data_IF_438501165322
#
_entry.id   IF_438501165322
#
_cell.length_a   1.000
_cell.length_b   1.000
_cell.length_c   1.000
_cell.angle_alpha   90.00
_cell.angle_beta   90.00
_cell.angle_gamma   90.00
#
_symmetry.space_group_name_H-M   'P 1'
#
loop_
_entity.id
_entity.type
_entity.pdbx_description
1 polymer ?
#
# COMPACT_ATOMS: atom_id res chain seq x y z
N UNK A 1 34.73 -29.61 61.65
CA UNK A 1 34.89 -28.28 61.54
C UNK A 1 34.00 -28.85 60.25
N UNK A 2 33.14 -28.55 59.97
CA UNK A 2 32.28 -27.71 58.72
C UNK A 2 31.48 -26.52 58.79
N UNK A 3 32.19 -25.43 57.59
CA UNK A 3 31.90 -24.48 57.64
C UNK A 3 30.61 -24.03 56.97
N UNK A 4 29.43 -23.62 57.76
CA UNK A 4 27.98 -23.18 57.00
C UNK A 4 28.18 -22.03 55.91
N UNK A 5 28.50 -22.16 54.71
CA UNK A 5 28.04 -21.12 53.57
C UNK A 5 27.01 -20.67 53.28
N UNK A 6 26.68 -19.54 53.89
CA UNK A 6 25.14 -18.19 53.93
C UNK A 6 25.72 -17.85 52.43
N UNK A 7 24.91 -17.92 51.21
CA UNK A 7 25.42 -17.54 50.02
C UNK A 7 24.03 -16.03 50.05
N UNK A 8 24.35 -14.86 50.78
CA UNK A 8 23.68 -14.04 50.64
C UNK A 8 23.29 -13.19 48.75
N UNK A 9 22.08 -13.83 48.41
CA UNK A 9 21.60 -13.42 46.99
C UNK A 9 21.83 -11.83 46.88
N UNK A 10 22.19 -11.01 45.56
CA UNK A 10 21.89 -9.56 45.80
C UNK A 10 20.29 -9.06 45.44
N UNK A 11 19.53 -9.24 46.10
CA UNK A 11 17.94 -8.33 45.60
C UNK A 11 18.61 -7.69 44.23
N UNK A 12 18.44 -7.48 42.82
CA UNK A 12 18.15 -6.82 42.06
C UNK A 12 16.94 -5.62 42.39
N UNK A 13 17.56 -4.58 42.15
CA UNK A 13 16.83 -3.55 42.55
C UNK A 13 15.59 -3.82 40.78
N UNK A 14 14.68 -4.25 40.87
CA UNK A 14 13.99 -3.83 39.99
C UNK A 14 13.59 -2.25 39.52
N UNK A 15 13.92 -1.37 39.05
CA UNK A 15 13.59 0.12 38.71
C UNK A 15 12.09 -0.40 37.90
N UNK A 16 11.10 0.38 39.16
CA UNK A 16 9.70 0.98 38.69
C UNK A 16 9.41 1.92 37.58
N UNK A 17 8.97 1.34 36.38
CA UNK A 17 8.92 2.52 35.16
C UNK A 17 7.65 3.67 36.26
N UNK A 18 7.91 4.84 36.61
CA UNK A 18 6.99 5.77 37.13
C UNK A 18 5.86 5.86 36.04
N UNK A 19 4.31 6.15 36.44
CA UNK A 19 3.86 6.72 35.75
C UNK A 19 3.86 7.80 35.24
N UNK A 20 4.60 8.29 35.47
CA UNK A 20 5.10 9.60 34.38
C UNK A 20 5.72 9.22 33.03
N UNK A 21 6.65 8.17 33.49
CA UNK A 21 7.49 7.26 32.21
C UNK A 21 6.29 7.50 31.26
N UNK A 22 5.57 6.26 31.74
CA UNK A 22 3.89 5.88 30.74
C UNK A 22 3.53 6.91 29.63
N UNK A 23 3.23 8.07 30.92
CA UNK A 23 2.14 9.15 30.38
C UNK A 23 3.04 10.34 29.31
N UNK A 24 4.35 10.18 29.57
CA UNK A 24 5.44 10.34 28.21
C UNK A 24 5.53 9.85 27.29
N UNK A 25 4.99 8.67 27.18
CA UNK A 25 5.51 7.44 25.80
C UNK A 25 3.88 7.83 25.34
N UNK A 26 2.80 7.78 26.00
CA UNK A 26 1.51 7.99 25.50
C UNK A 26 1.38 9.07 25.00
N UNK A 27 1.66 10.43 25.34
CA UNK A 27 1.31 11.73 25.00
C UNK A 27 1.96 11.68 23.56
N UNK A 28 3.54 10.79 23.65
CA UNK A 28 4.57 10.60 22.31
C UNK A 28 4.13 10.07 21.26
N UNK A 29 2.90 8.95 21.75
CA UNK A 29 2.41 8.48 20.55
C UNK A 29 1.65 8.93 19.99
N UNK A 30 0.53 9.78 20.93
CA UNK A 30 -0.64 10.43 20.53
C UNK A 30 0.34 11.98 19.40
N UNK A 31 1.03 12.09 19.95
CA UNK A 31 1.69 13.55 19.35
C UNK A 31 1.95 13.03 17.88
N UNK A 32 2.80 11.74 17.37
CA UNK A 32 3.45 10.69 16.47
C UNK A 32 2.27 10.44 15.54
N UNK A 33 1.37 10.09 16.14
CA UNK A 33 -0.30 9.93 15.23
C UNK A 33 -0.86 11.36 14.70
N UNK A 34 -0.74 12.35 15.87
CA UNK A 34 -0.96 13.57 15.19
C UNK A 34 -0.08 14.00 13.69
N UNK A 35 0.85 14.54 14.15
CA UNK A 35 1.62 14.80 12.99
C UNK A 35 1.76 13.98 11.62
N UNK A 36 1.75 12.73 11.97
CA UNK A 36 1.50 11.70 10.72
C UNK A 36 0.43 11.99 10.30
N UNK A 37 -1.05 12.61 10.96
CA UNK A 37 -2.06 13.21 10.57
C UNK A 37 -2.30 14.18 9.49
N UNK A 38 -1.28 15.25 10.43
CA UNK A 38 -0.49 16.42 9.73
C UNK A 38 -0.08 16.51 8.57
N UNK A 39 1.06 15.40 8.40
CA UNK A 39 1.57 15.14 7.24
C UNK A 39 0.86 14.78 5.85
N UNK A 40 -0.74 14.12 6.31
CA UNK A 40 -1.32 13.31 5.65
C UNK A 40 -2.50 14.65 5.36
N UNK A 41 -2.51 15.50 5.88
CA UNK A 41 -3.10 17.12 5.55
C UNK A 41 -2.57 18.05 4.38
N UNK A 42 -1.27 17.75 4.86
CA UNK A 42 -0.39 18.67 3.60
C UNK A 42 -0.46 17.88 2.74
N UNK A 43 -0.52 16.66 2.35
CA UNK A 43 -0.35 15.85 1.15
C UNK A 43 -1.36 16.25 0.13
N UNK A 44 -1.56 17.52 -0.45
CA UNK A 44 -2.37 18.11 -1.34
C UNK A 44 -1.72 17.73 -2.70
N UNK A 45 -2.51 16.68 -3.48
CA UNK A 45 -2.65 16.33 -5.11
C UNK A 45 -2.05 17.90 -5.42
N UNK A 46 -0.73 18.05 -5.73
CA UNK A 46 -0.60 18.75 -6.65
C UNK A 46 -1.43 19.28 -8.03
N UNK A 47 -2.55 19.61 -8.02
CA UNK A 47 -2.90 20.02 -9.56
C UNK A 47 -1.87 20.69 -10.37
N UNK A 48 -1.34 20.16 -11.60
CA UNK A 48 -0.39 20.56 -12.30
C UNK A 48 -1.29 22.30 -12.77
N UNK A 49 -0.69 23.22 -12.47
CA UNK A 49 -1.00 24.34 -12.80
C UNK A 49 -0.60 24.14 -14.63
N UNK A 50 -2.38 23.85 -14.87
CA UNK A 50 -1.88 24.00 -16.65
C UNK A 50 -1.30 25.58 -17.09
N UNK A 51 -0.24 25.90 -17.59
CA UNK A 51 0.27 26.55 -18.03
C UNK A 51 -0.42 27.59 -19.77
N UNK A 52 -1.94 27.69 -19.30
CA UNK A 52 -2.51 27.86 -20.07
C UNK A 52 -1.93 28.94 -21.22
N UNK A 53 -1.43 28.80 -22.47
CA UNK A 53 -1.03 29.66 -23.92
C UNK A 53 -2.16 29.30 -24.52
N UNK A 54 -3.15 30.30 -24.72
CA UNK A 54 -4.40 30.65 -25.46
C UNK A 54 -4.79 29.90 -26.47
N UNK A 55 -5.66 29.08 -26.97
CA UNK A 55 -6.47 29.36 -28.31
C UNK A 55 -7.61 28.27 -28.31
N UNK A 56 -8.87 29.64 -28.13
CA UNK A 56 -10.01 29.41 -28.50
C UNK A 56 -10.32 28.61 -29.33
N UNK A 57 -11.20 27.79 -29.38
CA UNK A 57 -12.50 27.05 -30.39
C UNK A 57 -13.26 26.36 -30.01
N UNK A 58 -14.18 26.40 -30.50
CA UNK A 58 -15.62 25.48 -29.41
C UNK A 58 -15.43 23.99 -30.60
N UNK A 59 -15.81 23.26 -29.85
CA UNK A 59 -16.96 22.54 -30.28
C UNK A 59 -17.09 22.17 -31.87
N UNK A 60 -16.91 20.71 -32.04
CA UNK A 60 -18.28 20.30 -32.94
C UNK A 60 -17.93 18.63 -32.62
N UNK A 61 -19.69 18.13 -32.19
CA UNK A 61 -19.70 16.86 -31.61
C UNK A 61 -19.65 15.91 -33.46
N UNK A 62 -19.61 14.85 -33.03
CA UNK A 62 -19.63 14.05 -34.36
C UNK A 62 -20.37 14.20 -35.54
N UNK A 63 -20.00 13.95 -36.83
CA UNK A 63 -20.92 13.16 -37.93
C UNK A 63 -20.24 11.96 -38.69
N UNK A 64 -19.95 10.99 -38.51
CA UNK A 64 -20.17 9.90 -39.00
C UNK A 64 -20.70 9.90 -40.56
N UNK A 65 -20.26 10.07 -41.94
CA UNK A 65 -20.63 9.63 -43.29
C UNK A 65 -19.83 9.03 -43.85
N UNK A 66 -20.01 7.51 -44.39
CA UNK A 66 -18.99 6.99 -44.99
C UNK A 66 -19.59 6.94 -46.70
N UNK A 67 -18.75 7.20 -47.22
CA UNK A 67 -19.07 6.83 -48.87
C UNK A 67 -17.77 7.33 -49.28
N UNK A 68 -17.20 6.34 -50.54
CA UNK A 68 -18.24 5.59 -51.46
C UNK A 68 -17.57 6.51 -52.65
N UNK A 69 -17.07 5.46 -53.41
CA UNK A 69 -17.17 5.93 -55.14
C UNK A 69 -15.96 6.42 -55.74
N UNK A 70 -15.42 5.70 -56.69
CA UNK A 70 -14.08 6.36 -57.34
C UNK A 70 -14.02 7.31 -59.11
N UNK A 71 -12.83 7.52 -59.22
CA UNK A 71 -12.48 7.27 -60.68
C UNK A 71 -12.41 8.58 -61.20
N UNK A 72 -11.62 8.50 -62.36
CA UNK A 72 -11.11 9.23 -63.74
C UNK A 72 -11.12 11.06 -63.50
N UNK A 73 -9.53 11.48 -63.93
CA UNK A 73 -9.56 11.83 -65.43
C UNK A 73 -7.96 12.20 -65.67
N UNK A 74 -7.46 11.26 -66.58
CA UNK A 74 -6.06 11.59 -67.33
C UNK A 74 -6.34 12.73 -68.24
N UNK A 75 -5.58 14.12 -68.19
CA UNK A 75 -5.59 14.55 -69.64
C UNK A 75 -3.81 14.50 -69.45
N UNK A 76 -4.08 14.26 -70.52
CA UNK A 76 -2.24 14.33 -71.60
C UNK A 76 -2.27 16.26 -72.15
N UNK A 77 -1.39 16.82 -72.17
CA UNK A 77 -1.70 18.05 -73.03
C UNK A 77 -0.28 18.14 -73.21
N UNK A 78 0.36 18.77 -74.28
CA UNK A 78 1.71 19.31 -74.82
C UNK A 78 2.21 20.69 -74.52
N UNK A 79 3.78 20.66 -74.57
CA UNK A 79 4.66 21.59 -74.62
C UNK A 79 3.83 23.57 -74.63
N UNK A 80 4.32 24.31 -74.81
CA UNK A 80 5.28 25.36 -74.52
C UNK A 80 6.03 26.56 -73.84
N UNK A 81 7.25 26.34 -74.00
CA UNK A 81 7.96 27.94 -73.52
C UNK A 81 7.96 28.74 -72.45
N UNK A 82 9.33 28.65 -72.03
CA UNK A 82 9.38 30.12 -71.40
C UNK A 82 8.89 30.66 -70.48
N UNK A 83 8.77 30.68 -68.84
CA UNK A 83 9.08 31.27 -68.37
C UNK A 83 9.27 30.66 -66.58
N UNK A 84 10.18 30.68 -66.43
CA UNK A 84 11.07 30.30 -64.89
C UNK A 84 11.04 31.55 -63.85
N UNK A 85 9.73 31.31 -63.43
CA UNK A 85 9.58 31.95 -62.44
C UNK A 85 9.21 30.82 -61.18
N UNK A 86 10.40 30.18 -60.74
CA UNK A 86 10.25 29.43 -59.18
C UNK A 86 9.48 30.29 -58.47
N UNK A 87 8.17 30.12 -58.29
CA UNK A 87 7.27 30.12 -56.76
C UNK A 87 7.84 29.41 -56.21
N UNK A 88 8.12 29.95 -54.65
CA UNK A 88 8.50 29.28 -53.38
C UNK A 88 7.37 28.34 -53.16
N UNK A 89 7.19 27.20 -53.69
CA UNK A 89 6.38 26.47 -53.08
C UNK A 89 6.94 26.10 -51.75
N UNK A 90 5.91 26.97 -50.88
CA UNK A 90 5.47 26.63 -49.49
C UNK A 90 5.01 25.37 -49.34
N UNK A 91 5.98 24.73 -49.06
CA UNK A 91 5.74 23.24 -48.79
C UNK A 91 4.97 23.90 -47.34
N UNK A 92 3.88 23.69 -47.17
CA UNK A 92 2.96 23.68 -45.73
C UNK A 92 3.11 22.50 -45.80
N UNK A 93 4.39 22.21 -44.91
CA UNK A 93 4.23 20.66 -44.05
C UNK A 93 3.70 20.68 -43.16
N UNK A 94 2.07 19.98 -44.28
CA UNK A 94 1.10 19.12 -43.41
C UNK A 94 1.77 18.34 -42.09
N UNK A 95 1.60 18.77 -40.86
CA UNK A 95 2.24 18.07 -39.69
C UNK A 95 1.63 16.89 -39.96
N UNK A 96 2.24 15.68 -40.50
CA UNK A 96 1.88 14.43 -40.77
C UNK A 96 1.53 13.81 -39.71
N UNK A 97 0.74 13.10 -40.47
CA UNK A 97 -0.48 11.86 -39.20
C UNK A 97 0.73 11.36 -38.31
N UNK A 98 1.81 11.35 -38.48
CA UNK A 98 2.70 10.63 -38.08
C UNK A 98 3.39 11.99 -36.99
N UNK A 99 3.71 12.91 -36.98
CA UNK A 99 3.56 13.80 -36.07
C UNK A 99 2.56 14.12 -34.59
N UNK A 100 1.37 14.23 -35.48
CA UNK A 100 0.34 13.90 -34.56
C UNK A 100 0.24 12.55 -33.78
N UNK A 101 0.37 11.66 -34.38
CA UNK A 101 0.37 10.24 -33.49
C UNK A 101 1.72 10.02 -32.46
N UNK A 102 3.01 10.45 -33.01
CA UNK A 102 4.04 10.92 -32.04
C UNK A 102 3.48 11.57 -30.77
N UNK A 103 2.85 12.44 -31.31
CA UNK A 103 2.84 13.79 -29.84
C UNK A 103 1.43 13.25 -29.10
N UNK A 104 0.43 12.02 -29.83
CA UNK A 104 -0.55 11.46 -29.20
C UNK A 104 -0.21 10.42 -28.41
N UNK A 105 1.02 9.71 -28.53
CA UNK A 105 1.49 8.81 -27.96
C UNK A 105 2.08 9.34 -26.51
N UNK A 106 3.03 10.30 -26.82
CA UNK A 106 3.62 10.97 -25.99
C UNK A 106 2.68 11.42 -24.70
N UNK A 107 1.38 11.65 -24.79
CA UNK A 107 0.49 12.41 -24.11
C UNK A 107 0.31 10.89 -23.17
N UNK A 108 -0.07 9.78 -24.14
CA UNK A 108 -0.69 8.79 -23.42
C UNK A 108 0.32 7.93 -22.29
N UNK A 109 1.54 7.84 -22.39
CA UNK A 109 2.65 7.73 -22.24
C UNK A 109 3.19 8.83 -20.44
N UNK A 110 2.44 9.71 -20.82
CA UNK A 110 2.69 10.53 -19.56
C UNK A 110 1.16 10.72 -18.82
N UNK A 111 0.58 10.13 -19.04
CA UNK A 111 -0.69 10.10 -18.49
C UNK A 111 -0.58 8.53 -17.50
N UNK A 112 0.08 7.76 -18.59
CA UNK A 112 0.14 6.37 -18.02
C UNK A 112 1.56 6.47 -16.88
N UNK A 113 2.25 7.31 -16.50
CA UNK A 113 3.25 7.66 -15.46
C UNK A 113 2.46 8.43 -14.31
N UNK A 114 1.57 9.32 -14.75
CA UNK A 114 0.61 9.97 -13.55
C UNK A 114 0.16 8.33 -13.24
N UNK A 115 -0.60 7.68 -13.69
CA UNK A 115 -1.20 6.90 -13.02
C UNK A 115 -0.77 6.04 -12.44
N UNK A 116 0.41 5.48 -12.54
CA UNK A 116 1.52 4.67 -11.49
C UNK A 116 1.75 5.74 -10.59
N UNK A 117 2.19 6.58 -10.55
CA UNK A 117 2.34 7.60 -9.41
C UNK A 117 1.27 7.55 -8.54
N UNK A 118 0.58 8.06 -9.07
CA UNK A 118 -1.11 8.04 -8.81
C UNK A 118 -1.39 6.83 -7.38
N UNK A 119 -1.18 5.47 -8.30
CA UNK A 119 -1.08 3.80 -7.53
C UNK A 119 -0.38 3.44 -6.15
N UNK A 120 0.81 4.05 -6.40
CA UNK A 120 1.70 4.37 -5.62
C UNK A 120 1.38 5.27 -4.18
N UNK A 121 0.90 6.38 -4.69
CA UNK A 121 0.65 7.45 -3.37
C UNK A 121 -0.12 6.97 -2.90
N UNK A 122 -1.56 6.30 -3.62
CA UNK A 122 -2.64 5.45 -2.90
C UNK A 122 -2.48 4.31 -1.94
N UNK A 123 -1.38 3.19 -2.75
CA UNK A 123 -0.30 2.54 -2.04
C UNK A 123 0.05 3.00 -0.49
N UNK A 124 0.60 4.12 -0.81
CA UNK A 124 1.04 4.45 1.01
C UNK A 124 0.06 5.05 1.63
N UNK A 125 -0.99 5.54 1.17
CA UNK A 125 -1.93 6.01 1.92
C UNK A 125 -2.82 5.04 2.44
N UNK A 126 -3.26 3.40 1.66
CA UNK A 126 -3.85 2.07 2.48
C UNK A 126 -2.73 1.86 3.38
N UNK A 127 -1.25 1.81 3.31
CA UNK A 127 -0.61 1.34 4.37
C UNK A 127 -0.46 2.39 5.49
N UNK A 128 -0.75 3.37 5.38
CA UNK A 128 -0.57 4.33 6.19
C UNK A 128 -2.30 4.46 7.80
N UNK A 129 -2.93 4.09 6.64
CA UNK A 129 -4.31 3.48 7.09
C UNK A 129 -4.67 2.34 8.35
N UNK A 130 -3.50 1.52 7.38
CA UNK A 130 -3.84 -0.03 7.95
C UNK A 130 -2.75 0.45 9.37
N UNK A 131 -1.44 0.87 9.45
CA UNK A 131 -1.04 1.16 10.48
C UNK A 131 -1.33 1.83 11.83
N UNK A 132 -2.41 2.79 11.29
CA UNK A 132 -2.96 3.37 12.59
C UNK A 132 -3.93 2.63 12.82
N UNK A 133 -4.51 1.73 12.48
CA UNK A 133 -5.55 0.65 12.95
C UNK A 133 -4.96 -0.44 13.75
N UNK A 134 -3.63 -0.45 13.22
CA UNK A 134 -2.81 -1.28 14.05
C UNK A 134 -2.48 -1.01 15.28
N UNK A 135 -2.05 0.50 15.11
CA UNK A 135 -1.68 1.26 16.58
C UNK A 135 -3.11 1.20 17.58
N UNK A 136 -4.12 2.04 17.20
CA UNK A 136 -5.00 1.98 18.22
C UNK A 136 -5.40 0.58 18.20
N UNK A 137 -5.92 -0.35 17.74
CA UNK A 137 -6.06 -1.99 18.18
C UNK A 137 -5.44 -2.41 19.38
N UNK A 138 -4.20 -2.13 19.56
CA UNK A 138 -3.12 -2.45 20.06
C UNK A 138 -3.31 -1.66 21.68
N UNK A 139 -3.83 -0.20 21.67
CA UNK A 139 -3.84 0.13 22.49
C UNK A 139 -4.34 -0.33 24.09
N UNK A 140 -5.72 -0.95 23.87
CA UNK A 140 -6.06 -1.61 24.78
C UNK A 140 -5.89 -3.21 25.21
N UNK A 141 -4.37 -3.39 24.37
CA UNK A 141 -3.40 -4.71 24.85
C UNK A 141 -2.60 -4.22 25.70
N UNK A 142 -1.94 -2.98 25.68
CA UNK A 142 -1.21 -2.09 26.91
C UNK A 142 -1.05 -2.84 28.31
N UNK A 143 0.04 -3.26 28.84
CA UNK A 143 0.06 -4.10 30.58
C UNK A 143 -0.10 -2.78 30.98
N UNK A 144 0.24 -1.50 30.72
CA UNK A 144 0.85 -0.37 31.62
C UNK A 144 -0.91 -0.20 31.86
N UNK A 145 -1.36 -0.11 31.16
CA UNK A 145 -3.41 0.12 31.31
C UNK A 145 -3.79 -0.57 32.66
N UNK A 146 -3.54 -1.15 32.93
CA UNK A 146 -3.95 -2.09 34.02
C UNK A 146 -3.52 -1.39 35.48
N UNK A 147 -2.36 -0.96 35.47
CA UNK A 147 -1.94 0.16 36.53
C UNK A 147 -2.69 1.26 36.32
N UNK A 148 -3.77 1.72 35.95
CA UNK A 148 -4.40 2.93 35.76
C UNK A 148 -5.70 2.59 36.70
N UNK A 149 -5.80 3.49 36.92
CA UNK A 149 -8.19 3.57 37.32
C UNK A 149 -8.76 2.55 36.63
N UNK A 150 -9.79 2.38 36.82
CA UNK A 150 -10.86 1.81 36.30
C UNK A 150 -11.17 3.20 34.98
N UNK A 151 -11.68 4.58 35.53
CA UNK A 151 -12.13 5.57 35.06
C UNK A 151 -11.06 6.00 33.95
N UNK A 152 -9.44 5.82 34.24
CA UNK A 152 -8.62 6.36 33.34
C UNK A 152 -8.74 5.64 32.42
N UNK A 153 -8.62 3.64 32.53
CA UNK A 153 -8.53 2.77 31.17
C UNK A 153 -9.83 3.09 30.33
N UNK A 154 -11.47 3.48 31.05
CA UNK A 154 -12.32 3.56 30.35
C UNK A 154 -12.46 4.67 29.52
N UNK A 155 -11.87 6.27 30.18
CA UNK A 155 -11.54 6.88 29.24
C UNK A 155 -10.61 7.13 27.84
N UNK A 156 -9.71 6.13 27.92
CA UNK A 156 -8.31 6.01 26.86
C UNK A 156 -8.92 5.14 26.19
N UNK A 157 -9.89 3.48 26.67
CA UNK A 157 -10.36 2.56 25.66
C UNK A 157 -11.56 3.27 24.64
N UNK A 158 -12.66 4.85 25.63
CA UNK A 158 -13.34 4.92 24.70
C UNK A 158 -12.81 6.02 23.51
N UNK A 159 -11.72 6.83 23.63
CA UNK A 159 -10.74 7.41 22.85
C UNK A 159 -10.19 6.73 21.97
N UNK A 160 -9.57 5.50 21.98
CA UNK A 160 -8.95 4.61 21.29
C UNK A 160 -10.27 4.19 20.11
N UNK A 161 -11.06 3.49 20.86
CA UNK A 161 -12.42 3.09 19.97
C UNK A 161 -13.43 4.62 19.19
N UNK A 162 -13.22 5.02 19.63
CA UNK A 162 -13.98 6.69 18.60
C UNK A 162 -12.66 6.54 17.51
N UNK A 163 -11.38 6.89 17.94
CA UNK A 163 -10.20 7.31 16.81
C UNK A 163 -10.35 5.65 15.81
N UNK A 164 -10.51 4.94 16.43
CA UNK A 164 -10.48 3.39 15.23
C UNK A 164 -11.76 3.79 14.50
N UNK A 165 -12.84 3.92 15.14
CA UNK A 165 -13.91 4.52 14.03
C UNK A 165 -13.86 5.55 13.08
N UNK A 166 -13.16 6.46 13.35
CA UNK A 166 -12.41 7.26 12.32
C UNK A 166 -11.86 7.40 11.32
N UNK A 167 -10.63 6.20 11.77
CA UNK A 167 -9.98 5.37 10.75
C UNK A 167 -10.31 4.80 9.72
N UNK A 168 -11.77 3.35 10.55
CA UNK A 168 -12.48 2.58 9.28
C UNK A 168 -13.56 3.38 8.58
N UNK A 169 -13.87 4.54 8.74
CA UNK A 169 -14.60 5.36 7.75
C UNK A 169 -13.92 5.93 6.58
N UNK A 170 -12.43 6.00 6.53
CA UNK A 170 -12.06 6.35 5.82
C UNK A 170 -11.18 4.76 4.41
N UNK A 171 -11.95 4.94 3.54
CA UNK A 171 -11.58 3.58 2.17
C UNK A 171 -10.45 4.56 1.18
N UNK A 172 -9.58 3.69 0.91
CA UNK A 172 -8.39 3.81 0.52
C UNK A 172 -8.12 2.35 -0.41
N UNK A 173 -8.26 2.33 -1.45
CA UNK A 173 -7.81 0.43 -2.51
C UNK A 173 -7.66 0.62 -3.38
N UNK A 174 -6.36 -0.07 -3.58
CA UNK A 174 -5.75 -0.11 -4.84
C UNK A 174 -6.29 -1.06 -5.32
N UNK A 175 -6.35 -1.48 -6.54
CA UNK A 175 -6.56 -2.35 -7.28
C UNK A 175 -6.04 -3.16 -7.94
N UNK A 176 -5.65 -4.34 -7.59
CA UNK A 176 -4.37 -5.06 -8.36
C UNK A 176 -5.02 -5.57 -9.26
N UNK A 177 -4.63 -5.68 -10.94
CA UNK A 177 -5.47 -6.34 -11.93
C UNK A 177 -4.73 -8.29 -11.73
N UNK A 178 -5.66 -8.89 -11.65
CA UNK A 178 -5.44 -10.02 -11.79
C UNK A 178 -6.22 -10.91 -12.97
N UNK A 179 -5.37 -11.92 -13.24
CA UNK A 179 -6.01 -13.50 -14.18
C UNK A 179 -7.08 -14.34 -13.20
N UNK A 180 -7.48 -15.06 -13.80
CA UNK A 180 -8.30 -16.31 -13.15
C UNK A 180 -7.30 -17.44 -11.75
N UNK A 181 -6.48 -17.10 -12.12
CA UNK A 181 -5.67 -17.97 -11.42
C UNK A 181 -4.85 -17.40 -10.63
N UNK A 182 -4.29 -16.41 -10.82
CA UNK A 182 -3.52 -15.49 -9.67
C UNK A 182 -4.45 -14.93 -8.42
N UNK A 183 -5.70 -14.95 -8.77
CA UNK A 183 -6.90 -14.92 -8.11
C UNK A 183 -7.44 -16.01 -7.53
N UNK A 184 -7.20 -17.03 -8.08
CA UNK A 184 -7.37 -18.21 -7.24
C UNK A 184 -6.05 -18.65 -6.17
N UNK A 185 -5.26 -18.47 -6.36
CA UNK A 185 -3.98 -18.68 -5.94
C UNK A 185 -3.94 -17.25 -4.90
N UNK A 186 -4.32 -16.63 -4.94
CA UNK A 186 -4.37 -15.69 -3.82
C UNK A 186 -5.94 -15.86 -2.81
N UNK A 187 -6.67 -16.41 -3.29
CA UNK A 187 -7.54 -16.95 -2.82
C UNK A 187 -6.99 -18.72 -1.67
N UNK A 188 -6.34 -19.30 -2.20
CA UNK A 188 -5.57 -20.56 -1.32
C UNK A 188 -4.54 -19.92 -0.70
N UNK A 189 -3.84 -18.96 -0.78
CA UNK A 189 -3.04 -18.57 0.36
C UNK A 189 -4.07 -17.72 1.66
N UNK A 190 -4.73 -17.51 1.04
CA UNK A 190 -5.93 -16.51 2.24
C UNK A 190 -6.57 -17.53 3.25
N UNK A 191 -6.60 -18.55 2.53
CA UNK A 191 -7.40 -20.01 3.04
C UNK A 191 -6.63 -20.54 4.00
N UNK A 192 -5.23 -20.76 3.75
CA UNK A 192 -4.22 -21.15 4.49
C UNK A 192 -3.55 -20.17 5.62
N UNK A 193 -3.64 -18.94 5.51
CA UNK A 193 -3.72 -18.11 6.64
C UNK A 193 -4.40 -17.79 7.52
N UNK A 194 -6.25 -18.60 7.21
CA UNK A 194 -7.31 -18.09 7.75
C UNK A 194 -7.63 -20.05 8.64
N UNK A 195 -7.01 -20.50 8.20
CA UNK A 195 -6.82 -22.25 8.46
C UNK A 195 -6.00 -22.45 9.78
N UNK A 196 -4.89 -21.79 9.79
CA UNK A 196 -3.64 -21.49 11.09
C UNK A 196 -4.18 -20.69 12.04
N UNK A 197 -4.69 -19.67 11.83
CA UNK A 197 -5.05 -18.47 12.58
C UNK A 197 -6.45 -18.91 13.43
N UNK A 198 -7.38 -20.17 12.89
CA UNK A 198 -8.93 -20.90 13.52
C UNK A 198 -8.41 -21.47 14.46
N UNK A 199 -6.82 -22.03 14.52
CA UNK A 199 -6.17 -22.65 15.28
C UNK A 199 -5.49 -22.43 16.12
N UNK A 200 -4.99 -21.22 16.51
CA UNK A 200 -4.77 -20.36 17.36
C UNK A 200 -5.31 -20.40 18.95
N UNK A 201 -6.46 -20.55 18.88
CA UNK A 201 -7.39 -20.64 20.35
C UNK A 201 -7.16 -22.06 21.01
N UNK A 202 -6.84 -23.19 19.87
CA UNK A 202 -6.29 -24.30 20.79
C UNK A 202 -4.87 -24.45 20.78
N UNK A 203 -4.14 -24.20 20.07
CA UNK A 203 -2.21 -23.42 20.51
C UNK A 203 -2.06 -22.77 19.56
N UNK A 204 -1.83 -21.43 20.35
CA UNK A 204 -0.93 -20.28 20.24
C UNK A 204 0.34 -20.39 19.45
N UNK A 205 1.30 -21.26 20.48
CA UNK A 205 2.50 -21.77 19.75
C UNK A 205 2.56 -22.10 18.29
N UNK A 206 1.98 -23.43 18.34
CA UNK A 206 1.58 -23.87 16.75
C UNK A 206 1.23 -22.92 15.44
N UNK A 207 0.35 -21.82 15.96
CA UNK A 207 -0.26 -20.94 15.26
C UNK A 207 1.10 -20.00 15.26
N UNK A 208 1.69 -19.75 15.68
CA UNK A 208 3.07 -18.55 15.77
C UNK A 208 3.72 -18.80 14.79
N UNK A 209 4.29 -20.46 15.38
CA UNK A 209 5.33 -21.26 14.30
C UNK A 209 4.91 -21.56 12.72
N UNK A 210 3.43 -21.42 12.35
CA UNK A 210 2.87 -21.12 11.28
C UNK A 210 3.03 -19.90 10.58
N UNK A 211 3.20 -19.22 11.04
CA UNK A 211 2.97 -17.84 10.90
C UNK A 211 4.72 -17.72 10.21
N UNK A 212 5.43 -18.13 10.82
CA UNK A 212 6.94 -17.97 11.08
C UNK A 212 7.07 -18.11 9.35
N UNK A 213 6.79 -19.92 9.46
CA UNK A 213 6.80 -20.65 7.94
C UNK A 213 6.02 -20.27 6.69
N UNK A 214 5.02 -19.33 6.95
CA UNK A 214 4.93 -18.80 5.72
C UNK A 214 5.38 -17.42 5.64
N UNK A 215 5.98 -16.57 6.97
CA UNK A 215 6.27 -15.31 6.16
C UNK A 215 8.15 -16.02 5.55
N UNK A 216 8.96 -16.84 5.98
CA UNK A 216 9.79 -17.13 5.36
C UNK A 216 9.16 -17.87 3.81
N UNK A 217 8.16 -18.65 3.63
CA UNK A 217 8.15 -18.68 2.67
C UNK A 217 7.85 -17.67 1.68
N UNK A 218 7.78 -16.22 2.03
CA UNK A 218 7.61 -15.05 0.92
C UNK A 218 8.65 -14.57 0.58
N UNK A 219 10.24 -14.83 1.78
CA UNK A 219 10.95 -14.52 1.30
C UNK A 219 12.06 -15.02 -0.05
N UNK A 220 12.59 -14.54 -1.04
CA UNK A 220 13.18 -14.79 -1.87
C UNK A 220 14.97 -15.23 -1.12
N UNK A 221 15.33 -14.25 0.06
CA UNK A 221 16.85 -15.14 0.16
C UNK A 221 16.62 -16.40 1.13
N UNK A 222 17.88 -17.06 1.42
CA UNK A 222 18.03 -18.14 2.47
C UNK A 222 16.61 -17.88 3.26
N UNK A 223 15.70 -18.81 3.90
CA UNK A 223 15.35 -18.41 5.50
C UNK A 223 15.94 -18.64 5.91
N UNK A 224 15.44 -18.25 7.58
CA UNK A 224 16.33 -18.49 8.97
C UNK A 224 15.29 -19.48 9.46
N UNK A 225 15.50 -20.19 8.87
CA UNK A 225 14.12 -21.65 9.35
C UNK A 225 13.51 -22.01 8.22
N UNK A 226 11.95 -23.36 9.03
CA UNK A 226 11.60 -24.11 7.93
C UNK A 226 10.67 -23.37 6.95
N UNK A 227 10.24 -23.71 6.13
CA UNK A 227 9.26 -22.87 5.48
C UNK A 227 8.35 -23.98 4.85
N UNK A 228 7.10 -23.50 4.48
CA UNK A 228 5.72 -24.06 4.15
C UNK A 228 6.11 -24.18 2.58
N UNK A 229 6.59 -25.29 1.50
CA UNK A 229 6.50 -25.12 0.22
C UNK A 229 5.20 -25.33 -0.10
N UNK A 230 4.04 -25.90 0.64
CA UNK A 230 2.56 -25.53 -0.07
C UNK A 230 2.27 -24.13 -0.25
N UNK A 231 2.35 -23.43 1.24
CA UNK A 231 2.10 -22.18 0.67
C UNK A 231 2.92 -21.45 0.08
N UNK A 232 4.25 -21.54 -0.22
CA UNK A 232 5.41 -21.08 -1.19
C UNK A 232 4.61 -21.39 -2.52
N UNK A 233 4.42 -22.32 -2.74
CA UNK A 233 4.01 -22.69 -4.42
C UNK A 233 2.64 -21.40 -4.45
N UNK A 234 1.69 -21.40 -3.90
CA UNK A 234 0.62 -20.10 -4.38
C UNK A 234 1.34 -18.90 -4.10
N UNK A 235 1.95 -18.61 -3.28
CA UNK A 235 2.63 -17.11 -3.23
C UNK A 235 3.41 -16.72 -4.41
N UNK A 236 4.09 -17.63 -4.99
CA UNK A 236 4.99 -17.54 -6.03
C UNK A 236 3.76 -17.51 -7.70
N UNK A 237 2.75 -18.39 -7.30
CA UNK A 237 1.45 -17.70 -8.46
C UNK A 237 1.06 -16.57 -8.17
N UNK A 238 0.80 -15.89 -7.00
CA UNK A 238 0.43 -14.38 -7.27
C UNK A 238 1.08 -13.23 -7.36
N UNK A 239 0.28 -11.75 -7.87
CA UNK A 239 1.34 -10.89 -8.12
C UNK A 239 2.24 -10.57 -7.45
N UNK A 240 3.17 -9.87 -7.83
CA UNK A 240 4.34 -9.38 -6.64
C UNK A 240 3.88 -8.26 -5.60
N UNK A 241 2.30 -7.50 -5.86
CA UNK A 241 1.69 -6.58 -5.22
C UNK A 241 1.37 -7.32 -4.16
N UNK A 242 0.74 -8.75 -4.62
CA UNK A 242 -0.05 -9.49 -3.36
C UNK A 242 1.04 -10.04 -2.79
N UNK A 243 2.02 -10.75 -2.87
CA UNK A 243 3.14 -11.49 -2.50
C UNK A 243 4.12 -10.11 -1.49
N UNK A 244 4.01 -8.97 -1.73
CA UNK A 244 4.44 -7.75 -0.54
C UNK A 244 3.72 -7.30 0.56
N UNK A 245 1.94 -7.31 -0.08
CA UNK A 245 0.56 -7.35 0.65
C UNK A 245 0.24 -8.66 2.20
N UNK A 246 0.97 -10.07 1.43
CA UNK A 246 0.83 -11.09 1.90
C UNK A 246 1.81 -11.52 3.21
N UNK A 247 3.29 -10.95 2.78
CA UNK A 247 4.32 -10.92 3.75
C UNK A 247 4.14 -9.83 4.56
N UNK A 248 3.41 -8.66 4.44
CA UNK A 248 3.10 -7.51 5.49
C UNK A 248 2.30 -8.01 6.43
N UNK A 249 1.32 -8.49 5.92
CA UNK A 249 0.04 -9.19 6.70
C UNK A 249 0.66 -10.30 8.10
N UNK A 250 1.42 -10.99 7.35
CA UNK A 250 1.78 -12.16 8.34
C UNK A 250 2.51 -11.65 9.52
N UNK A 251 3.44 -10.07 9.24
CA UNK A 251 4.37 -9.75 10.23
C UNK A 251 3.24 -9.38 10.99
N UNK A 252 2.44 -8.70 10.51
CA UNK A 252 1.42 -7.79 11.90
C UNK A 252 0.95 -9.45 12.11
N UNK A 253 0.55 -10.59 11.78
CA UNK A 253 -0.11 -11.19 12.82
C UNK A 253 1.18 -11.89 13.34
N UNK A 254 2.45 -12.49 13.16
CA UNK A 254 2.95 -12.60 14.24
C UNK A 254 3.34 -12.00 15.46
N UNK A 255 3.32 -10.53 15.04
CA UNK A 255 3.53 -9.03 15.93
C UNK A 255 2.20 -9.36 17.11
N UNK A 256 1.33 -9.25 16.74
CA UNK A 256 -0.28 -9.83 17.74
C UNK A 256 -0.37 -11.09 18.31
N UNK A 257 0.27 -12.13 17.77
CA UNK A 257 0.31 -13.49 18.30
C UNK A 257 1.94 -13.19 19.60
N UNK A 258 2.41 -12.44 19.33
CA UNK A 258 3.60 -12.74 20.32
C UNK A 258 3.15 -11.71 21.56
N UNK A 259 2.25 -10.83 20.99
CA UNK A 259 1.72 -9.83 22.05
C UNK A 259 0.82 -10.33 23.05
N UNK A 260 -0.07 -10.83 22.31
CA UNK A 260 -0.79 -12.27 23.08
C UNK A 260 -0.13 -13.34 23.81
N UNK A 261 0.43 -14.03 23.70
CA UNK A 261 1.55 -15.10 24.72
C UNK A 261 1.92 -14.13 25.52
N UNK A 262 2.24 -13.06 25.77
CA UNK A 262 3.07 -12.18 26.97
C UNK A 262 1.49 -12.02 27.61
N UNK A 263 0.52 -11.88 27.20
CA UNK A 263 -0.33 -11.36 28.30
C UNK A 263 -1.06 -13.16 28.44
N UNK A 264 -0.63 -14.23 27.95
CA UNK A 264 -1.60 -15.24 28.41
C UNK A 264 -0.76 -16.17 29.14
N UNK A 265 0.58 -15.59 29.33
CA UNK A 265 1.63 -16.42 30.41
C UNK A 265 1.65 -15.90 31.83
N UNK A 266 0.93 -16.53 33.24
CA UNK A 266 0.94 -15.85 34.32
C UNK A 266 2.59 -16.15 34.61
N UNK A 267 3.06 -14.71 35.07
CA UNK A 267 4.07 -14.54 35.56
C UNK A 267 4.03 -15.65 36.81
N UNK A 268 4.84 -16.66 36.89
CA UNK A 268 5.35 -17.26 38.15
C UNK A 268 6.62 -16.85 38.91
#
# INVERSE_FOLDING_TARGET
MNSSNTRTVPVQLIRKTSVDDFNERMIGMLDQVEKRVEQLRNFRIVRPVNSSSSSSSANHLFDIEQDGYANHHSHQTVMNSSNTRTVPVQLIRKTSVDDFNERMIGMLDQVEKRVEQLRESAGLLEQEKESLINMLGNVNLDSELLRLGQGERDDISATASRLLNRCKAVEVVVNTPRNAEQAQALNNVNNLIEAAMNKMKEDLNNAKEAMKRFLNACSPDPPDGPIDQRFQAQVIECTADDQKKIRRRLGILINQIERAQRYSAPEF
#
